data_IF_628290032521
#
_entry.id   IF_628290032521
#
_cell.length_a   1.000
_cell.length_b   1.000
_cell.length_c   1.000
_cell.angle_alpha   90.00
_cell.angle_beta   90.00
_cell.angle_gamma   90.00
#
_symmetry.space_group_name_H-M   'P 1'
#
loop_
_entity.id
_entity.type
_entity.pdbx_description
1 polymer ?
#
# COMPACT_ATOMS: atom_id res chain seq x y z
N UNK A 1 26.28 12.04 -33.14
CA UNK A 1 24.60 11.27 -32.64
C UNK A 1 24.90 9.90 -31.90
N UNK A 2 24.16 9.87 -30.65
CA UNK A 2 23.97 9.02 -29.65
C UNK A 2 22.92 9.25 -29.32
N UNK A 3 21.59 8.90 -29.67
CA UNK A 3 20.46 8.56 -28.77
C UNK A 3 20.52 6.96 -27.35
N UNK A 4 20.25 7.13 -26.41
CA UNK A 4 20.66 6.04 -25.39
C UNK A 4 18.91 5.54 -25.87
N UNK A 5 18.91 4.32 -25.84
CA UNK A 5 17.89 3.62 -26.09
C UNK A 5 16.96 3.93 -24.52
N UNK A 6 16.00 3.82 -24.45
CA UNK A 6 14.67 4.60 -23.48
C UNK A 6 14.52 3.15 -23.03
N UNK A 7 14.74 2.52 -21.48
CA UNK A 7 14.72 0.89 -21.55
C UNK A 7 12.65 0.86 -21.33
N UNK A 8 12.20 -0.22 -22.02
CA UNK A 8 10.50 -0.07 -21.47
C UNK A 8 10.13 -0.21 -19.78
N UNK A 9 9.69 1.25 -19.90
CA UNK A 9 8.95 1.22 -18.37
C UNK A 9 7.95 0.21 -18.17
N UNK A 10 8.04 -0.26 -16.80
CA UNK A 10 7.33 -1.71 -16.64
C UNK A 10 5.93 -0.70 -16.67
N UNK A 11 4.96 -1.50 -17.27
CA UNK A 11 3.80 -0.95 -17.49
C UNK A 11 3.13 -0.79 -16.36
N UNK A 12 2.38 0.19 -15.62
CA UNK A 12 1.79 0.40 -14.29
C UNK A 12 0.76 -0.42 -14.38
N UNK A 13 0.66 -1.58 -13.45
CA UNK A 13 -0.55 -2.00 -12.89
C UNK A 13 -1.50 -0.73 -12.42
N UNK A 14 -2.24 -0.10 -13.42
CA UNK A 14 -3.05 0.93 -12.93
C UNK A 14 -3.54 0.85 -11.72
N UNK A 15 -2.92 1.16 -10.66
CA UNK A 15 -3.83 1.25 -8.98
C UNK A 15 -4.24 2.90 -8.96
N UNK A 16 -5.78 3.10 -8.63
CA UNK A 16 -5.41 4.47 -8.83
C UNK A 16 -4.65 5.32 -7.80
N UNK A 17 -4.09 6.39 -8.27
CA UNK A 17 -3.39 6.96 -7.51
C UNK A 17 -4.06 8.48 -6.38
N UNK A 18 -3.72 8.40 -5.71
CA UNK A 18 -4.01 9.54 -4.54
C UNK A 18 -2.96 10.39 -4.21
N UNK A 19 -2.88 11.71 -4.41
CA UNK A 19 -2.07 12.36 -3.76
C UNK A 19 -2.35 12.90 -2.02
N UNK A 20 -3.41 12.44 -2.02
CA UNK A 20 -4.36 12.77 -0.23
C UNK A 20 -4.60 12.00 -0.01
N UNK A 21 -4.10 11.65 1.55
CA UNK A 21 -4.75 10.61 2.74
C UNK A 21 -6.07 11.17 2.84
N UNK A 22 -6.42 12.46 3.30
CA UNK A 22 -7.12 12.76 4.04
C UNK A 22 -8.88 12.07 4.30
N UNK A 23 -8.91 11.01 3.64
CA UNK A 23 -10.38 10.78 3.63
C UNK A 23 -10.32 9.01 3.76
N UNK A 24 -9.23 8.32 4.11
CA UNK A 24 -8.97 7.07 4.39
C UNK A 24 -7.86 6.56 5.38
N UNK A 25 -7.76 5.32 5.57
CA UNK A 25 -6.70 4.70 6.16
C UNK A 25 -5.66 4.42 5.91
N UNK A 26 -4.46 4.76 6.04
CA UNK A 26 -3.12 5.04 5.47
C UNK A 26 -2.54 3.66 5.76
N UNK A 27 -2.08 2.71 5.05
CA UNK A 27 -1.29 1.40 4.96
C UNK A 27 0.41 1.94 4.56
N UNK A 28 1.29 1.39 4.85
CA UNK A 28 2.38 1.49 4.44
C UNK A 28 3.23 -0.02 4.19
N UNK A 29 4.17 -0.32 2.90
CA UNK A 29 4.51 -1.18 2.61
C UNK A 29 5.86 -1.23 2.88
N UNK A 30 6.37 -2.34 4.18
CA UNK A 30 7.82 -2.04 3.96
C UNK A 30 8.47 -3.31 4.16
N UNK A 31 9.46 -2.95 3.77
CA UNK A 31 10.50 -4.20 3.51
C UNK A 31 10.69 -4.52 5.01
N UNK A 32 10.41 -6.17 5.62
CA UNK A 32 11.30 -6.48 6.77
C UNK A 32 11.78 -7.65 6.66
N UNK A 33 13.40 -7.19 7.24
CA UNK A 33 14.10 -7.89 6.93
C UNK A 33 14.40 -8.77 5.31
N UNK A 34 13.41 -9.58 4.72
CA UNK A 34 14.32 -10.12 3.35
C UNK A 34 12.73 -10.07 2.66
N UNK A 35 10.95 -9.80 3.37
CA UNK A 35 9.74 -9.96 3.26
C UNK A 35 9.09 -8.95 2.99
N UNK A 36 8.35 -8.48 2.05
CA UNK A 36 7.46 -7.02 1.92
C UNK A 36 6.55 -7.62 3.08
N UNK A 37 6.25 -6.62 4.21
CA UNK A 37 5.26 -6.64 4.99
C UNK A 37 4.81 -5.46 4.62
N UNK A 38 3.25 -5.24 5.68
CA UNK A 38 2.08 -4.26 5.04
C UNK A 38 2.33 -3.53 6.84
N UNK A 39 1.87 -2.49 7.34
CA UNK A 39 1.53 -2.14 8.37
C UNK A 39 0.84 -1.01 8.38
N UNK A 40 -0.20 -0.78 8.88
CA UNK A 40 -1.09 0.57 9.33
C UNK A 40 -0.22 1.35 9.93
N UNK A 41 -0.53 2.19 9.12
CA UNK A 41 0.26 3.67 9.98
C UNK A 41 -0.37 5.07 10.39
N UNK A 42 -2.05 4.53 9.93
CA UNK A 42 -3.08 5.40 10.68
C UNK A 42 -3.12 5.32 12.02
N UNK A 43 -3.19 6.40 12.48
CA UNK A 43 -3.52 6.68 14.28
C UNK A 43 -4.15 5.39 15.18
N UNK A 44 -4.13 4.67 15.93
CA UNK A 44 -5.13 3.94 16.57
C UNK A 44 -5.14 2.16 16.07
N UNK A 45 -4.14 2.15 15.08
CA UNK A 45 -3.93 0.75 14.71
C UNK A 45 -2.81 0.23 14.70
N UNK A 46 -2.84 -1.13 14.67
CA UNK A 46 -1.43 -1.58 15.26
C UNK A 46 -0.58 -1.97 13.80
N UNK A 47 0.46 -1.62 13.81
CA UNK A 47 1.35 -1.96 12.19
C UNK A 47 2.04 -2.88 12.72
N UNK A 48 1.95 -3.72 13.51
CA UNK A 48 2.67 -5.01 13.84
C UNK A 48 1.35 -6.32 13.43
N UNK A 49 0.13 -6.17 12.66
CA UNK A 49 -0.76 -6.86 12.70
C UNK A 49 -0.75 -7.15 11.15
N UNK A 50 -0.99 -8.54 10.69
CA UNK A 50 -1.27 -8.60 9.20
C UNK A 50 -2.42 -8.29 8.17
N UNK A 51 -2.00 -7.53 7.62
CA UNK A 51 -3.10 -6.75 6.43
C UNK A 51 -3.18 -7.84 5.11
N UNK A 52 -4.89 -7.89 5.14
CA UNK A 52 -5.32 -8.68 3.89
C UNK A 52 -5.34 -7.49 2.76
N UNK A 53 -4.18 -7.31 1.91
CA UNK A 53 -3.80 -6.89 1.12
C UNK A 53 -3.66 -7.42 -0.54
N UNK A 54 -3.89 -7.53 -1.17
CA UNK A 54 -3.70 -8.13 -2.57
C UNK A 54 -2.10 -7.72 -2.91
N UNK A 55 -1.34 -8.93 -2.92
CA UNK A 55 0.02 -8.66 -3.19
C UNK A 55 0.57 -8.42 -4.53
N UNK A 56 -0.23 -8.46 -5.48
CA UNK A 56 -0.30 -8.06 -6.42
C UNK A 56 0.04 -6.46 -7.34
N UNK A 57 -0.51 -5.86 -6.09
CA UNK A 57 -0.80 -4.09 -5.92
C UNK A 57 1.04 -3.85 -5.10
N UNK A 58 1.20 -4.69 -4.34
CA UNK A 58 2.35 -3.85 -3.39
C UNK A 58 3.27 -3.66 -3.27
N UNK A 59 4.02 -2.60 -3.64
CA UNK A 59 5.15 -2.35 -4.02
C UNK A 59 6.18 -1.82 -2.51
N UNK A 60 7.40 -1.84 -3.10
CA UNK A 60 8.47 -1.79 -1.87
C UNK A 60 8.66 0.11 -1.40
N UNK A 61 8.44 0.07 -0.26
CA UNK A 61 8.39 1.49 0.04
C UNK A 61 6.97 2.69 -0.52
N UNK A 62 6.40 1.52 -1.11
CA UNK A 62 4.50 2.13 -1.39
C UNK A 62 3.83 2.47 -0.12
N UNK A 63 3.05 3.62 -0.13
CA UNK A 63 1.98 4.29 0.58
C UNK A 63 0.60 3.94 -0.20
N UNK A 64 -0.63 3.71 0.77
CA UNK A 64 -1.71 3.20 0.36
C UNK A 64 -2.83 3.45 1.60
N UNK A 65 -3.67 4.29 0.63
CA UNK A 65 -5.14 4.85 1.37
C UNK A 65 -6.34 3.62 0.99
N UNK A 66 -6.77 3.39 2.21
CA UNK A 66 -8.09 2.52 2.15
C UNK A 66 -9.11 3.03 2.51
N UNK A 67 -10.40 3.08 1.94
CA UNK A 67 -11.76 3.45 2.83
C UNK A 67 -11.46 3.51 3.97
N UNK A 68 -12.09 1.96 4.66
CA UNK A 68 -12.37 1.22 5.54
C UNK A 68 -11.51 0.16 5.88
N UNK A 69 -10.60 0.24 7.45
CA UNK A 69 -9.76 -1.47 7.70
C UNK A 69 -10.54 -1.96 9.05
N UNK A 70 -11.38 -2.87 9.01
CA UNK A 70 -11.57 -3.58 10.12
C UNK A 70 -10.55 -4.85 10.60
N UNK A 71 -10.61 -5.05 12.06
CA UNK A 71 -9.58 -5.71 12.56
C UNK A 71 -10.67 -7.34 12.74
N UNK A 72 -9.99 -8.16 12.38
CA UNK A 72 -10.44 -9.37 12.70
C UNK A 72 -11.30 -9.89 14.62
N UNK A 73 -12.26 -10.47 14.01
CA UNK A 73 -12.72 -10.82 15.36
C UNK A 73 -11.59 -11.47 16.69
N UNK A 74 -10.34 -12.08 16.35
CA UNK A 74 -9.90 -12.70 16.91
C UNK A 74 -8.53 -11.11 17.00
N UNK A 75 -8.22 -10.33 16.71
CA UNK A 75 -7.45 -9.52 16.22
C UNK A 75 -5.82 -9.75 15.63
N UNK A 76 -6.34 -11.41 14.76
CA UNK A 76 -5.21 -11.77 14.61
C UNK A 76 -4.21 -10.80 12.68
N UNK A 77 -5.12 -10.41 12.50
CA UNK A 77 -5.11 -9.54 11.16
C UNK A 77 -6.22 -8.48 10.96
N UNK A 78 -5.98 -7.35 10.43
CA UNK A 78 -7.12 -6.64 9.20
C UNK A 78 -7.60 -6.98 8.04
N UNK A 79 -8.48 -6.56 7.49
CA UNK A 79 -9.14 -6.27 6.52
C UNK A 79 -9.60 -5.30 5.64
N UNK A 80 -9.34 -4.90 4.77
CA UNK A 80 -9.11 -3.48 3.55
C UNK A 80 -10.77 -3.90 3.53
N UNK A 81 -11.54 -2.77 3.41
CA UNK A 81 -12.70 -2.77 2.86
C UNK A 81 -12.70 -1.25 2.18
N UNK A 82 -13.88 -1.55 1.15
CA UNK A 82 -13.84 -0.16 0.03
C UNK A 82 -12.64 -0.38 -1.26
N UNK A 83 -12.34 0.88 -1.22
CA UNK A 83 -11.39 1.41 -2.50
C UNK A 83 -10.26 1.28 -2.01
N UNK A 84 -9.26 0.63 -2.60
CA UNK A 84 -7.53 0.62 -2.48
C UNK A 84 -6.90 1.81 -3.10
N UNK A 85 -6.43 2.63 -2.66
CA UNK A 85 -5.72 4.38 -3.51
C UNK A 85 -4.42 4.04 -3.17
N UNK A 86 -3.58 4.18 -4.33
CA UNK A 86 -1.78 4.01 -3.69
C UNK A 86 -1.56 5.84 -3.66
N UNK A 87 -0.91 5.99 -2.26
CA UNK A 87 -0.77 7.35 -2.14
C UNK A 87 0.56 7.76 -2.60
N UNK A 88 0.67 8.44 -3.77
CA UNK A 88 2.28 9.00 -4.22
C UNK A 88 2.37 10.16 -3.52
N UNK A 89 3.63 10.53 -3.28
CA UNK A 89 3.98 11.81 -2.64
C UNK A 89 4.55 12.32 -3.83
N UNK A 90 4.21 13.81 -4.25
CA UNK A 90 4.83 13.94 -5.72
C UNK A 90 5.49 14.64 -4.91
#
# INVERSE_FOLDING_TARGET
>A
MKVPPVAPAPAPTTLETVSSDQDGIVLECFRAWSRLRMRVVSPGYDPNLRVQFPQNIREERARYVVDEIRTAAHGDFYRTFGNIRRLIEE
#
